data_IF_240223903236
#
_entry.id   IF_240223903236
#
_cell.length_a   1.000
_cell.length_b   1.000
_cell.length_c   1.000
_cell.angle_alpha   90.00
_cell.angle_beta   90.00
_cell.angle_gamma   90.00
#
_symmetry.space_group_name_H-M   'P 1'
#
loop_
_entity.id
_entity.type
_entity.pdbx_description
1 polymer ?
#
# COMPACT_ATOMS: atom_id res chain seq x y z
N UNK A 1 -9.86 5.00 -14.60
CA UNK A 1 -10.32 5.54 -13.41
C UNK A 1 -9.32 5.56 -12.11
N UNK A 2 -8.63 7.07 -11.42
CA UNK A 2 -8.20 7.11 -10.25
C UNK A 2 -9.61 7.68 -9.27
N UNK A 3 -9.38 7.59 -8.71
CA UNK A 3 -9.81 8.41 -7.27
C UNK A 3 -8.55 9.51 -5.93
N UNK A 4 -9.47 10.43 -5.55
CA UNK A 4 -8.47 11.07 -4.56
C UNK A 4 -9.19 11.37 -3.13
N UNK A 5 -8.75 11.46 -2.45
CA UNK A 5 -9.47 11.49 -1.45
C UNK A 5 -8.86 12.57 -0.56
N UNK A 6 -9.44 13.28 0.60
CA UNK A 6 -8.81 14.43 1.10
C UNK A 6 -7.76 14.15 2.15
N UNK A 7 -7.00 14.81 2.09
CA UNK A 7 -5.89 14.11 3.28
C UNK A 7 -5.40 15.77 4.17
N UNK A 8 -5.41 15.69 5.15
CA UNK A 8 -4.52 16.75 6.31
C UNK A 8 -3.55 16.58 6.75
N UNK A 9 -2.39 16.92 7.03
CA UNK A 9 -1.16 16.17 8.08
C UNK A 9 -1.54 15.68 9.10
N UNK A 10 -1.15 14.79 9.31
CA UNK A 10 -1.55 14.56 11.00
C UNK A 10 -2.66 13.68 11.33
N UNK A 11 -4.18 13.59 10.18
CA UNK A 11 -4.89 12.88 9.77
C UNK A 11 -4.75 11.24 9.61
N UNK A 12 -6.23 10.53 9.29
CA UNK A 12 -5.68 9.16 8.65
C UNK A 12 -4.92 9.00 7.70
N UNK A 13 -3.89 8.27 7.31
CA UNK A 13 -3.25 8.08 6.58
C UNK A 13 -4.03 7.43 5.37
N UNK A 14 -3.63 7.82 3.78
CA UNK A 14 -4.21 7.87 2.81
C UNK A 14 -3.41 7.93 1.29
N UNK A 15 -3.84 6.92 0.30
CA UNK A 15 -3.14 7.39 -0.76
C UNK A 15 -3.07 8.33 -1.56
N UNK A 16 -2.00 9.09 -2.39
CA UNK A 16 -2.39 10.66 -3.18
C UNK A 16 -3.33 10.08 -3.95
N UNK A 17 -3.84 8.88 -5.04
CA UNK A 17 -4.61 8.80 -5.65
C UNK A 17 -4.48 6.96 -5.30
N UNK A 18 -5.99 6.26 -6.24
CA UNK A 18 -5.88 4.78 -5.82
C UNK A 18 -6.89 4.36 -7.53
N UNK A 19 -6.19 3.01 -7.82
CA UNK A 19 -7.07 3.02 -9.11
C UNK A 19 -8.23 1.79 -8.64
N UNK A 20 -9.10 2.83 -9.63
CA UNK A 20 -10.29 2.34 -8.74
C UNK A 20 -11.10 1.53 -10.03
N UNK A 21 -10.59 1.87 -11.07
CA UNK A 21 -11.20 1.08 -12.42
C UNK A 21 -10.37 1.20 -13.34
N UNK A 22 -10.45 0.25 -14.75
CA UNK A 22 -9.78 0.42 -15.96
C UNK A 22 -10.43 -0.66 -17.12
N UNK A 23 -9.99 0.01 -18.40
CA UNK A 23 -10.78 -0.52 -19.45
C UNK A 23 -9.89 -0.26 -20.84
N UNK A 24 -9.92 -1.37 -21.22
CA UNK A 24 -9.12 -1.12 -22.39
C UNK A 24 -10.15 -1.35 -24.07
N UNK A 25 -9.78 -0.24 -25.02
CA UNK A 25 -10.86 0.02 -26.02
C UNK A 25 -10.31 -1.98 -27.08
N UNK A 26 -11.33 -2.01 -27.82
CA UNK A 26 -10.93 -2.71 -29.08
C UNK A 26 -9.94 -2.44 -29.70
N UNK A 27 -9.69 -3.16 -30.85
CA UNK A 27 -9.17 -2.73 -32.01
C UNK A 27 -10.08 -1.76 -32.76
N UNK A 28 -9.49 -0.46 -32.60
CA UNK A 28 -9.82 0.56 -33.66
C UNK A 28 -9.35 0.87 -34.61
N UNK A 29 -10.20 0.26 -35.88
CA UNK A 29 -9.87 1.68 -37.49
C UNK A 29 -9.27 2.76 -37.05
N UNK A 30 -9.07 3.54 -38.02
CA UNK A 30 -8.89 5.09 -38.13
C UNK A 30 -10.64 5.40 -38.12
N UNK A 31 -10.68 6.40 -37.72
CA UNK A 31 -12.32 7.00 -37.45
C UNK A 31 -12.86 6.44 -36.44
N UNK A 32 -12.61 5.13 -36.22
CA UNK A 32 -14.11 4.58 -35.25
C UNK A 32 -13.43 4.94 -33.95
N UNK A 33 -15.06 5.15 -33.26
CA UNK A 33 -15.13 5.44 -31.64
C UNK A 33 -15.77 4.55 -30.82
N UNK A 34 -15.63 3.94 -29.46
CA UNK A 34 -16.28 3.46 -28.72
C UNK A 34 -16.64 4.15 -27.20
N UNK A 35 -17.22 3.86 -26.71
CA UNK A 35 -17.42 3.70 -25.58
C UNK A 35 -17.38 3.19 -24.03
N UNK A 36 -16.01 3.31 -23.30
CA UNK A 36 -15.89 2.58 -22.07
C UNK A 36 -16.80 3.33 -21.00
N UNK A 37 -17.37 2.51 -20.28
CA UNK A 37 -18.72 2.64 -18.94
C UNK A 37 -17.15 2.10 -17.84
N UNK A 38 -16.82 2.93 -17.10
CA UNK A 38 -15.71 2.76 -15.86
C UNK A 38 -16.96 2.93 -14.73
N UNK A 39 -16.79 2.12 -13.24
CA UNK A 39 -17.48 2.35 -12.31
C UNK A 39 -16.48 2.69 -10.95
N UNK A 40 -16.96 2.94 -10.00
CA UNK A 40 -16.36 2.73 -8.78
C UNK A 40 -17.52 2.43 -7.44
N UNK A 41 -16.90 1.89 -6.54
CA UNK A 41 -17.57 1.87 -5.39
C UNK A 41 -16.51 3.07 -4.08
N UNK A 42 -17.62 3.53 -3.87
CA UNK A 42 -17.01 4.72 -2.65
C UNK A 42 -15.99 4.14 -1.89
N UNK A 43 -16.24 3.08 -1.11
CA UNK A 43 -15.61 2.33 -0.43
C UNK A 43 -14.52 2.26 -0.52
N UNK A 44 -13.68 1.56 -1.71
CA UNK A 44 -12.53 1.80 -2.27
C UNK A 44 -11.56 3.01 -1.94
N UNK A 45 -12.17 4.06 -1.82
CA UNK A 45 -11.73 5.56 -1.26
C UNK A 45 -11.51 5.77 -0.03
N UNK A 46 -12.33 4.94 0.89
CA UNK A 46 -12.18 4.72 2.60
C UNK A 46 -10.47 4.19 2.91
N UNK A 47 -10.62 4.77 3.97
CA UNK A 47 -9.05 4.66 4.47
C UNK A 47 -9.13 4.14 6.21
N UNK A 48 -8.75 3.08 6.16
CA UNK A 48 -9.04 2.15 7.89
C UNK A 48 -8.28 3.24 8.69
N UNK A 49 -8.98 3.68 9.77
CA UNK A 49 -8.06 4.24 10.88
C UNK A 49 -8.04 3.54 12.14
N UNK A 50 -6.72 2.90 12.35
CA UNK A 50 -5.83 1.62 13.59
C UNK A 50 -5.85 2.63 14.88
N UNK A 51 -5.82 4.39 14.80
CA UNK A 51 -5.05 4.75 15.78
C UNK A 51 -6.44 5.76 16.23
N UNK A 52 -8.02 5.93 16.05
CA UNK A 52 -8.88 6.38 15.83
C UNK A 52 -8.22 7.78 16.17
N UNK A 53 -7.90 8.00 14.84
CA UNK A 53 -7.29 9.93 14.82
C UNK A 53 -8.39 10.77 14.67
N UNK A 54 -9.41 10.39 14.45
CA UNK A 54 -10.31 11.15 14.41
C UNK A 54 -11.00 11.38 15.40
N UNK A 55 -10.61 10.49 16.85
CA UNK A 55 -11.40 10.44 17.54
C UNK A 55 -13.12 10.01 17.72
N UNK A 56 -13.26 9.12 16.84
CA UNK A 56 -14.68 8.81 16.82
C UNK A 56 -15.06 7.22 17.24
N UNK A 57 -13.78 6.66 18.08
CA UNK A 57 -13.64 5.29 18.73
C UNK A 57 -13.86 4.29 17.90
N UNK A 58 -14.07 4.22 16.03
CA UNK A 58 -14.08 3.32 15.31
C UNK A 58 -12.61 3.33 14.32
N UNK A 59 -12.29 1.74 15.44
CA UNK A 59 -11.24 0.76 14.17
C UNK A 59 -12.11 0.24 13.07
N UNK A 60 -12.45 1.77 11.98
CA UNK A 60 -12.94 0.82 11.08
C UNK A 60 -12.83 1.68 9.60
N UNK A 61 -13.00 1.30 8.60
CA UNK A 61 -12.77 2.38 7.39
C UNK A 61 -13.50 3.39 7.78
N UNK A 62 -13.18 4.49 6.90
CA UNK A 62 -13.77 5.61 7.18
C UNK A 62 -13.52 6.73 5.44
N UNK A 63 -14.81 6.97 4.95
CA UNK A 63 -14.79 7.97 4.11
C UNK A 63 -14.75 9.65 4.94
N UNK A 64 -13.54 10.45 5.03
CA UNK A 64 -13.72 11.33 5.67
C UNK A 64 -14.62 12.77 4.67
N UNK A 65 -15.35 13.86 5.80
CA UNK A 65 -16.04 14.77 4.91
C UNK A 65 -14.30 15.59 4.22
N UNK A 66 -14.91 15.89 3.36
CA UNK A 66 -14.13 17.24 2.15
C UNK A 66 -14.07 16.82 0.93
N UNK A 67 -13.18 17.40 0.01
CA UNK A 67 -13.18 17.96 -1.25
C UNK A 67 -12.52 16.00 -1.97
N UNK A 68 -13.23 15.46 -2.70
CA UNK A 68 -12.50 14.54 -3.50
C UNK A 68 -12.79 14.43 -4.89
N UNK A 69 -11.61 13.57 -5.62
CA UNK A 69 -11.88 13.53 -7.21
C UNK A 69 -12.12 12.95 -7.81
N UNK A 70 -12.94 12.19 -8.67
CA UNK A 70 -12.64 10.90 -9.87
C UNK A 70 -11.66 12.00 -11.25
N UNK A 71 -10.21 10.80 -11.46
CA UNK A 71 -9.79 11.47 -13.00
C UNK A 71 -10.17 10.19 -13.60
N UNK A 72 -10.02 10.39 -14.72
CA UNK A 72 -9.59 9.65 -16.34
C UNK A 72 -8.65 10.04 -16.37
N UNK A 73 -7.08 9.21 -16.50
CA UNK A 73 -5.89 9.08 -16.25
C UNK A 73 -5.84 8.17 -17.25
N UNK A 74 -4.41 8.23 -18.04
CA UNK A 74 -3.60 7.54 -18.94
C UNK A 74 -2.67 6.31 -17.80
N UNK A 75 -2.44 7.49 -16.45
CA UNK A 75 -1.08 6.15 -15.53
C UNK A 75 -1.82 7.09 -14.39
N UNK A 76 -1.42 7.13 -13.06
CA UNK A 76 -1.17 7.77 -11.84
C UNK A 76 -1.01 9.19 -11.66
N UNK A 77 -0.10 9.48 -12.55
CA UNK A 77 0.29 11.15 -12.99
C UNK A 77 0.00 11.52 -14.15
N UNK A 78 -0.70 11.23 -14.55
CA UNK A 78 -1.48 12.21 -16.21
C UNK A 78 -2.67 11.97 -16.29
N UNK A 79 -2.95 12.83 -15.87
CA UNK A 79 -4.78 13.64 -15.28
C UNK A 79 -5.13 13.95 -17.07
N UNK A 80 -6.10 13.33 -17.45
CA UNK A 80 -6.91 13.70 -18.42
C UNK A 80 -8.06 14.49 -18.36
N UNK A 81 -8.97 14.67 -17.15
CA UNK A 81 -10.55 14.67 -16.68
C UNK A 81 -10.64 14.65 -15.50
N UNK A 82 -11.41 15.84 -14.34
CA UNK A 82 -11.22 15.48 -13.20
C UNK A 82 -12.82 15.25 -13.17
N UNK A 83 -13.55 15.14 -12.42
CA UNK A 83 -14.46 14.96 -11.74
C UNK A 83 -14.45 15.24 -10.00
N UNK A 84 -14.83 16.56 -9.70
CA UNK A 84 -14.81 16.48 -7.99
C UNK A 84 -16.40 16.38 -7.53
N UNK A 85 -16.24 15.61 -6.55
CA UNK A 85 -17.28 15.85 -5.52
C UNK A 85 -17.10 15.82 -3.89
N UNK A 86 -18.19 16.06 -3.19
CA UNK A 86 -17.71 16.41 -1.61
C UNK A 86 -18.57 15.82 -1.02
N UNK A 87 -17.60 14.63 0.31
CA UNK A 87 -18.47 14.61 0.85
C UNK A 87 -18.44 15.26 2.37
N UNK A 88 -20.25 15.17 2.56
CA UNK A 88 -20.12 16.78 3.66
C UNK A 88 -19.92 16.40 4.71
N UNK A 89 -19.95 15.00 5.51
CA UNK A 89 -20.40 14.45 7.12
C UNK A 89 -19.28 13.18 6.45
N UNK A 90 -18.67 12.84 7.58
CA UNK A 90 -17.49 11.80 7.83
C UNK A 90 -18.82 10.68 7.99
N UNK A 91 -18.25 9.34 6.66
CA UNK A 91 -18.96 7.83 7.23
C UNK A 91 -18.11 6.98 7.23
N UNK A 92 -18.72 6.28 8.63
CA UNK A 92 -18.09 5.08 9.23
C UNK A 92 -18.45 3.95 8.56
N UNK A 93 -17.71 2.91 8.02
CA UNK A 93 -17.68 1.92 7.56
C UNK A 93 -17.40 0.90 7.90
N UNK A 94 -18.58 0.42 9.41
CA UNK A 94 -18.00 -0.89 10.54
C UNK A 94 -18.78 -1.99 10.06
N UNK A 95 -18.86 -2.16 8.75
CA UNK A 95 -19.18 -3.96 8.31
C UNK A 95 -18.81 -3.67 6.75
N UNK A 96 -18.35 -4.99 6.34
CA UNK A 96 -17.82 -5.18 5.03
C UNK A 96 -18.81 -4.75 4.42
N UNK A 97 -18.99 -4.63 3.14
CA UNK A 97 -20.02 -4.45 2.25
C UNK A 97 -20.32 -4.85 1.71
N UNK A 98 -19.09 -6.84 1.23
CA UNK A 98 -19.46 -7.72 0.62
C UNK A 98 -19.69 -8.68 1.58
N UNK A 99 -19.61 -9.15 2.60
CA UNK A 99 -19.84 -10.30 3.51
C UNK A 99 -21.05 -9.84 4.49
N UNK A 100 -20.48 -8.20 4.90
CA UNK A 100 -21.71 -8.30 6.17
C UNK A 100 -21.26 -8.24 7.35
N UNK A 101 -19.85 -9.07 7.28
CA UNK A 101 -19.09 -9.07 8.73
C UNK A 101 -18.29 -7.79 9.63
N UNK A 102 -18.63 -7.49 10.98
CA UNK A 102 -18.28 -6.25 11.59
C UNK A 102 -16.69 -6.13 11.12
N UNK A 103 -16.48 -5.17 10.56
CA UNK A 103 -14.88 -5.04 10.61
C UNK A 103 -14.19 -4.71 11.98
N UNK A 104 -13.27 -5.40 12.26
CA UNK A 104 -12.39 -5.30 13.31
C UNK A 104 -11.12 -5.73 13.22
N UNK A 105 -10.27 -4.88 14.03
CA UNK A 105 -8.65 -4.88 13.99
C UNK A 105 -8.12 -5.66 14.68
N UNK A 106 -7.77 -6.82 13.54
CA UNK A 106 -7.13 -7.67 13.85
C UNK A 106 -5.78 -8.13 13.82
N UNK A 107 -4.66 -7.30 13.96
CA UNK A 107 -3.41 -6.84 14.56
C UNK A 107 -3.72 -5.92 15.66
N UNK A 108 -4.67 -6.53 16.93
CA UNK A 108 -4.38 -5.40 17.81
C UNK A 108 -3.44 -6.11 18.82
N UNK A 109 -2.95 -7.19 18.68
CA UNK A 109 -1.61 -7.75 19.35
C UNK A 109 -0.09 -7.80 18.53
N UNK A 110 -0.03 -6.67 17.17
CA UNK A 110 1.13 -6.27 16.76
C UNK A 110 1.25 -5.09 17.85
N UNK A 111 2.41 -5.47 18.80
CA UNK A 111 2.91 -4.24 19.25
C UNK A 111 4.13 -4.06 18.56
N UNK A 112 3.84 -2.67 17.86
CA UNK A 112 4.44 -2.10 16.75
C UNK A 112 5.87 -1.55 17.48
N UNK A 113 6.42 -2.30 18.47
CA UNK A 113 7.40 -1.78 19.47
C UNK A 113 7.90 -1.77 18.65
N UNK A 114 9.14 -0.54 18.10
CA UNK A 114 10.07 -0.62 17.11
C UNK A 114 11.74 -1.49 18.16
N UNK A 115 11.74 -1.70 19.02
CA UNK A 115 12.68 -2.24 19.46
C UNK A 115 13.11 -3.47 19.09
N UNK A 116 12.60 -4.44 18.42
CA UNK A 116 12.45 -5.79 18.53
C UNK A 116 12.77 -6.06 16.87
N UNK A 117 12.26 -5.18 15.99
CA UNK A 117 11.13 -5.67 14.69
C UNK A 117 12.81 -4.68 13.90
N UNK A 118 12.76 -3.59 14.26
CA UNK A 118 13.96 -2.04 13.79
C UNK A 118 12.34 -1.47 12.86
N UNK A 119 11.36 -1.58 13.05
CA UNK A 119 9.89 -0.99 12.33
C UNK A 119 10.29 0.42 13.04
N UNK A 120 11.30 1.45 12.39
CA UNK A 120 11.66 2.34 13.08
C UNK A 120 10.04 3.52 12.74
N UNK A 121 9.39 3.81 11.68
CA UNK A 121 8.17 4.17 11.18
C UNK A 121 7.57 3.93 10.58
N UNK A 122 6.22 3.92 10.47
CA UNK A 122 4.81 3.65 9.39
C UNK A 122 5.77 5.21 8.44
N UNK A 123 5.16 4.98 7.00
CA UNK A 123 5.46 5.91 6.19
C UNK A 123 4.47 6.16 6.27
N UNK A 124 4.73 7.73 6.26
CA UNK A 124 3.33 8.90 6.71
C UNK A 124 3.51 9.86 5.36
N UNK A 125 2.50 10.45 4.97
CA UNK A 125 2.52 11.99 3.98
C UNK A 125 2.88 12.95 5.13
N UNK A 126 2.58 12.96 6.28
CA UNK A 126 2.64 14.29 6.75
C UNK A 126 4.22 15.01 7.02
N UNK A 127 5.25 13.83 7.00
CA UNK A 127 6.47 13.92 7.25
C UNK A 127 7.02 12.88 6.07
N UNK A 128 7.09 12.98 4.48
CA UNK A 128 7.25 12.01 3.47
C UNK A 128 9.02 12.27 3.58
N UNK A 129 9.67 13.05 4.02
CA UNK A 129 10.88 12.68 3.93
C UNK A 129 11.53 12.18 5.04
N UNK A 130 11.05 12.74 6.16
CA UNK A 130 11.31 11.66 7.50
C UNK A 130 10.97 10.66 7.40
N UNK A 131 9.82 9.83 7.12
CA UNK A 131 9.51 8.69 7.01
C UNK A 131 10.00 7.94 5.35
N UNK A 132 10.54 8.39 4.56
CA UNK A 132 10.63 7.53 3.53
C UNK A 132 12.33 6.94 4.16
N UNK A 133 12.19 5.46 3.95
CA UNK A 133 13.71 4.60 3.95
C UNK A 133 15.02 5.47 3.12
N UNK A 134 15.92 5.46 3.79
CA UNK A 134 16.73 6.10 3.53
C UNK A 134 17.67 4.96 2.38
N UNK A 135 18.49 5.83 1.18
CA UNK A 135 18.85 4.48 0.43
C UNK A 135 19.94 4.21 0.65
N UNK A 136 20.11 2.72 0.59
CA UNK A 136 21.56 2.00 1.50
C UNK A 136 23.25 3.00 0.80
N UNK A 137 23.60 3.51 1.44
CA UNK A 137 24.99 3.72 1.53
C UNK A 137 25.48 3.08 1.11
N UNK A 138 26.89 3.47 -0.18
CA UNK A 138 27.63 2.82 -0.70
C UNK A 138 28.38 1.71 0.03
N UNK A 139 28.74 2.01 1.66
CA UNK A 139 29.27 1.31 2.69
C UNK A 139 28.41 -0.23 2.70
N UNK A 140 27.23 0.85 3.35
CA UNK A 140 26.25 -0.63 3.62
C UNK A 140 25.67 -1.43 2.10
N UNK A 141 26.38 -0.93 1.21
CA UNK A 141 26.56 -1.79 0.00
C UNK A 141 27.23 -3.16 -0.23
N UNK A 142 28.84 -2.63 0.72
CA UNK A 142 29.81 -2.74 0.58
C UNK A 142 30.49 -4.06 0.87
N UNK A 143 30.36 -5.37 0.97
CA UNK A 143 30.44 -6.49 1.60
C UNK A 143 32.14 -6.56 2.60
N UNK A 144 31.98 -7.12 3.73
CA UNK A 144 33.70 -6.70 4.39
C UNK A 144 34.50 -7.33 3.91
N UNK A 145 35.93 -6.99 4.06
CA UNK A 145 36.67 -8.12 3.44
C UNK A 145 36.50 -9.37 3.39
N UNK A 146 36.19 -9.52 5.14
CA UNK A 146 36.48 -10.37 6.11
C UNK A 146 35.44 -11.51 5.73
N UNK A 147 33.94 -10.82 5.18
CA UNK A 147 32.89 -12.17 4.87
C UNK A 147 33.49 -12.39 3.81
N UNK A 148 34.02 -11.63 2.90
CA UNK A 148 34.53 -12.40 1.49
C UNK A 148 35.28 -13.18 1.16
N UNK A 149 36.20 -12.82 2.13
CA UNK A 149 37.36 -14.31 2.71
C UNK A 149 36.80 -15.49 3.45
N UNK A 150 35.81 -15.13 4.41
CA UNK A 150 35.00 -16.46 4.45
C UNK A 150 33.97 -16.76 3.56
N UNK A 151 33.52 -16.00 2.98
CA UNK A 151 32.98 -16.91 1.61
C UNK A 151 33.77 -17.75 0.70
N UNK A 152 34.78 -17.07 0.56
CA UNK A 152 35.52 -17.51 -0.38
C UNK A 152 36.33 -18.94 -0.03
N UNK A 153 36.60 -19.34 1.70
CA UNK A 153 36.88 -20.20 2.09
C UNK A 153 36.13 -20.91 2.59
N UNK A 154 34.87 -20.76 2.34
CA UNK A 154 33.68 -21.67 2.68
C UNK A 154 33.81 -22.82 2.24
N UNK A 155 33.79 -24.04 2.53
CA UNK A 155 33.68 -25.20 1.85
C UNK A 155 32.88 -25.84 1.80
N UNK A 156 32.61 -25.76 0.15
CA UNK A 156 31.53 -26.28 -0.58
C UNK A 156 31.00 -27.86 -0.21
N UNK A 157 31.80 -28.56 0.24
CA UNK A 157 31.81 -30.02 0.89
C UNK A 157 31.24 -29.60 2.19
N UNK A 158 29.50 -29.94 1.91
CA UNK A 158 28.86 -30.29 3.29
C UNK A 158 28.89 -31.54 3.54
N UNK A 159 29.92 -32.64 4.10
CA UNK A 159 29.84 -33.40 4.45
C UNK A 159 28.10 -34.35 5.10
N UNK A 160 27.65 -33.62 5.36
CA UNK A 160 26.08 -33.69 5.64
C UNK A 160 25.37 -33.91 4.87
N UNK A 161 25.44 -33.24 3.87
CA UNK A 161 24.35 -32.96 2.67
C UNK A 161 24.72 -33.95 1.81
N UNK A 162 26.24 -34.45 1.71
CA UNK A 162 26.75 -35.51 1.12
C UNK A 162 26.41 -36.64 1.44
N UNK A 163 26.21 -36.79 2.86
CA UNK A 163 25.49 -37.96 3.09
C UNK A 163 24.35 -38.43 3.28
N UNK A 164 23.59 -37.16 3.36
CA UNK A 164 21.90 -37.62 2.95
C UNK A 164 21.70 -37.05 1.73
N UNK A 165 22.32 -37.32 0.54
CA UNK A 165 22.18 -37.18 -0.59
C UNK A 165 22.03 -38.82 -0.80
N UNK A 166 23.69 -39.63 -0.58
CA UNK A 166 24.04 -40.67 -0.63
C UNK A 166 23.08 -41.96 -0.03
N UNK A 167 21.78 -41.56 0.63
CA UNK A 167 21.12 -42.15 1.48
C UNK A 167 19.78 -42.12 0.42
N UNK A 168 19.94 -41.11 -0.48
CA UNK A 168 18.82 -41.05 -1.27
C UNK A 168 17.46 -40.46 -1.10
N UNK A 169 17.94 -39.81 0.34
CA UNK A 169 16.56 -38.66 0.46
C UNK A 169 16.35 -37.64 -0.18
N UNK A 170 14.81 -37.44 -0.26
CA UNK A 170 15.10 -36.12 -1.55
C UNK A 170 15.17 -34.82 -1.20
#
# INVERSE_FOLDING_TARGET
LYGHAPYTPGSVEKSEVVLLDFAKTPLLLPGEECTLTLTCDPYYLASYDYTDKNENWDNCFELDAGDYALYVSKNAHDRVFEVPFTVEDDIIISEDPVTGNTIENRYTDLELDSSDYHLQTLLSREDWEGTMPEAPSVDDRTVDEEYLEALQNRDHNNEEADALFDLGLP
#
